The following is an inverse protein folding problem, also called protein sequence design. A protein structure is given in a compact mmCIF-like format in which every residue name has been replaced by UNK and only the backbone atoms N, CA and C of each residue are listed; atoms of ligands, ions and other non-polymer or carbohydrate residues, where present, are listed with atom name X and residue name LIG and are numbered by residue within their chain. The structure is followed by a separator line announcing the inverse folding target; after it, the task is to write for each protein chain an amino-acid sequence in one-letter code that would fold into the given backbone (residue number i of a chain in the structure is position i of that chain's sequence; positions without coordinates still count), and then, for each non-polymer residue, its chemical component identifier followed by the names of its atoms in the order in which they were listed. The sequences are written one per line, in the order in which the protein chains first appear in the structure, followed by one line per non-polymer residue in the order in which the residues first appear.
data_IF_063729315540
#
_entry.id   IF_063729315540
#
_cell.length_a   1.000
_cell.length_b   1.000
_cell.length_c   1.000
_cell.angle_alpha   90.00
_cell.angle_beta   90.00
_cell.angle_gamma   90.00
#
_symmetry.space_group_name_H-M   'P 1'
#
loop_
_entity.id
_entity.type
_entity.pdbx_description
1 polymer ?
#
# COMPACT_ATOMS: atom_id res chain seq x y z
N UNK A 1 1.63 17.53 -43.56
CA UNK A 1 2.54 16.87 -42.12
C UNK A 1 1.67 16.01 -42.07
N UNK A 2 1.89 15.03 -42.52
CA UNK A 2 1.18 13.38 -41.31
C UNK A 2 1.78 13.59 -40.46
N UNK A 3 0.73 13.45 -39.45
CA UNK A 3 0.54 12.72 -38.26
C UNK A 3 0.88 11.65 -38.31
N UNK A 4 2.32 10.74 -37.88
CA UNK A 4 2.57 9.25 -37.29
C UNK A 4 1.58 9.08 -36.57
N UNK A 5 0.68 7.61 -36.45
CA UNK A 5 -0.34 7.04 -35.80
C UNK A 5 0.46 6.93 -34.27
N UNK A 6 0.58 7.35 -33.25
CA UNK A 6 1.02 7.69 -31.77
C UNK A 6 0.67 5.80 -31.42
N UNK A 7 1.74 4.98 -31.90
CA UNK A 7 1.52 3.56 -31.29
C UNK A 7 0.79 3.26 -30.10
N UNK A 8 -0.45 2.97 -29.65
CA UNK A 8 -1.30 2.90 -28.80
C UNK A 8 -0.25 2.69 -27.34
N UNK A 9 -0.36 3.19 -26.63
CA UNK A 9 0.53 2.78 -25.16
C UNK A 9 0.45 1.10 -24.86
N UNK A 10 1.56 0.54 -24.15
CA UNK A 10 1.65 -0.42 -24.31
C UNK A 10 0.63 -0.80 -22.92
N UNK A 11 -0.10 -2.04 -22.44
CA UNK A 11 -0.94 -2.28 -21.62
C UNK A 11 -0.29 -2.40 -20.01
N UNK A 12 0.49 -2.60 -20.20
CA UNK A 12 1.68 -2.34 -18.84
C UNK A 12 1.95 -0.84 -18.33
N UNK A 13 1.87 0.01 -18.97
CA UNK A 13 1.90 1.28 -19.39
C UNK A 13 0.66 1.70 -18.13
N UNK A 14 -0.48 1.39 -18.55
CA UNK A 14 -1.65 1.46 -17.48
C UNK A 14 -2.24 0.65 -16.04
N UNK A 15 -1.21 -0.17 -15.96
CA UNK A 15 -1.29 -1.28 -14.37
C UNK A 15 -1.08 0.44 -13.43
N UNK A 16 -2.27 0.53 -12.73
CA UNK A 16 -1.95 1.43 -11.55
C UNK A 16 -1.56 0.72 -10.68
N UNK A 17 -0.55 2.18 -9.35
CA UNK A 17 -0.20 1.46 -8.35
C UNK A 17 -1.58 0.57 -7.52
N UNK A 18 -2.55 1.31 -7.58
CA UNK A 18 -4.15 0.72 -6.59
C UNK A 18 -4.28 -0.45 -6.58
N UNK A 19 -3.75 -0.98 -8.04
CA UNK A 19 -3.88 -3.16 -7.79
C UNK A 19 -3.08 -3.74 -7.03
N UNK A 20 -2.55 -3.14 -6.12
CA UNK A 20 -1.17 -3.48 -4.81
C UNK A 20 -2.56 -3.60 -3.70
N UNK A 21 -3.78 -3.00 -4.03
CA UNK A 21 -4.89 -3.17 -3.02
C UNK A 21 -5.43 -4.38 -2.82
N UNK A 22 -5.57 -4.88 -4.08
CA UNK A 22 -5.96 -6.53 -4.64
C UNK A 22 -5.31 -7.62 -3.05
N UNK A 23 -4.30 -7.29 -2.61
CA UNK A 23 -3.20 -8.06 -2.02
C UNK A 23 -3.73 -7.54 -0.39
N UNK A 24 -3.87 -6.52 0.16
CA UNK A 24 -4.47 -6.16 1.32
C UNK A 24 -5.35 -6.89 1.63
N UNK A 25 -6.55 -6.68 0.98
CA UNK A 25 -7.84 -7.49 1.18
C UNK A 25 -7.30 -9.28 1.80
N UNK A 26 -6.63 -9.63 0.61
CA UNK A 26 -6.20 -10.98 0.24
C UNK A 26 -5.78 -11.43 1.86
N UNK A 27 -4.34 -11.08 2.00
CA UNK A 27 -3.39 -11.13 3.09
C UNK A 27 -4.16 -11.24 4.32
N UNK A 28 -5.66 -9.66 4.51
CA UNK A 28 -5.75 -9.53 5.41
C UNK A 28 -6.96 -10.53 5.81
N UNK A 29 -6.98 -10.89 4.95
CA UNK A 29 -8.34 -11.91 5.29
C UNK A 29 -7.57 -13.33 5.49
N UNK A 30 -6.48 -14.03 4.98
CA UNK A 30 -5.83 -15.00 5.30
C UNK A 30 -5.22 -14.59 7.01
N UNK A 31 -4.64 -14.00 7.19
CA UNK A 31 -4.63 -13.18 8.87
C UNK A 31 -5.64 -13.57 9.53
N UNK A 32 -6.69 -12.97 9.33
CA UNK A 32 -7.90 -12.99 9.68
C UNK A 32 -8.51 -14.69 10.25
N UNK A 33 -8.88 -15.13 9.27
CA UNK A 33 -8.88 -16.79 8.86
C UNK A 33 -8.14 -17.77 9.84
N UNK A 34 -6.47 -16.83 9.84
CA UNK A 34 -5.85 -18.04 10.60
C UNK A 34 -5.72 -17.86 12.18
N UNK A 35 -6.49 -16.18 12.79
CA UNK A 35 -6.71 -16.17 14.05
C UNK A 35 -8.24 -17.01 14.32
N UNK A 36 -8.99 -17.12 13.41
CA UNK A 36 -10.43 -18.18 13.31
C UNK A 36 -10.20 -19.67 13.42
N UNK A 37 -9.06 -20.00 12.63
CA UNK A 37 -8.94 -21.34 12.86
C UNK A 37 -8.24 -21.50 14.82
N UNK A 38 -6.86 -21.07 14.92
CA UNK A 38 -6.77 -20.70 16.49
C UNK A 38 -7.34 -20.62 16.96
N UNK A 39 -8.61 -19.73 17.11
CA UNK A 39 -9.58 -19.93 18.02
C UNK A 39 -10.91 -20.58 18.53
N UNK A 40 -11.09 -20.91 17.17
CA UNK A 40 -12.68 -21.72 16.56
C UNK A 40 -12.60 -23.23 15.83
N UNK A 41 -11.24 -23.35 15.63
CA UNK A 41 -10.79 -24.98 14.68
C UNK A 41 -10.94 -24.76 13.47
N UNK A 42 -11.05 -23.77 12.92
CA UNK A 42 -11.39 -23.57 11.65
C UNK A 42 -10.24 -24.38 10.47
N UNK A 43 -10.61 -24.90 9.73
CA UNK A 43 -9.74 -25.29 8.63
C UNK A 43 -8.52 -24.58 8.40
N UNK A 44 -7.22 -24.37 8.66
CA UNK A 44 -6.00 -23.97 8.80
C UNK A 44 -5.80 -23.42 7.21
N UNK A 45 -5.61 -24.65 6.52
CA UNK A 45 -5.46 -24.63 5.23
C UNK A 45 -5.79 -23.38 3.85
N UNK A 46 -7.24 -23.11 4.83
CA UNK A 46 -7.53 -21.96 3.73
C UNK A 46 -7.10 -20.21 4.39
N UNK A 47 -6.52 -20.36 5.07
CA UNK A 47 -5.44 -19.38 5.70
C UNK A 47 -4.05 -19.43 4.59
N UNK A 48 -3.44 -20.50 4.45
CA UNK A 48 -2.29 -20.77 3.87
C UNK A 48 -2.64 -20.70 2.32
N UNK A 49 -4.04 -20.94 1.11
CA UNK A 49 -4.43 -20.98 0.45
C UNK A 49 -4.23 -19.18 -0.17
N UNK A 50 -4.81 -18.88 1.26
CA UNK A 50 -5.19 -17.08 0.90
C UNK A 50 -3.60 -16.60 0.87
N UNK A 51 -2.60 -17.02 1.82
CA UNK A 51 -1.59 -16.29 1.96
C UNK A 51 -1.00 -16.51 0.92
N UNK A 52 -0.76 -17.83 0.30
CA UNK A 52 -0.24 -18.17 -1.03
C UNK A 52 -0.60 -17.60 -2.41
N UNK A 53 -1.95 -17.27 -2.56
CA UNK A 53 -2.78 -16.04 -3.33
C UNK A 53 -2.21 -15.00 -3.32
N UNK A 54 -2.74 -14.24 -2.36
CA UNK A 54 -1.54 -12.95 -2.27
C UNK A 54 -0.51 -12.42 -2.17
N UNK A 55 0.62 -13.88 -1.94
CA UNK A 55 2.16 -13.97 -2.66
C UNK A 55 2.36 -13.92 -3.64
N UNK A 56 1.34 -14.47 -4.58
CA UNK A 56 1.42 -14.64 -6.24
C UNK A 56 0.88 -13.44 -6.79
N UNK A 57 -0.46 -12.59 -6.50
CA UNK A 57 -1.00 -11.71 -7.00
C UNK A 57 0.00 -10.66 -6.25
N UNK A 58 1.04 -10.35 -5.47
CA UNK A 58 1.89 -9.15 -4.98
C UNK A 58 3.16 -9.01 -6.49
N UNK A 59 3.65 -10.60 -6.48
CA UNK A 59 4.81 -10.83 -7.25
C UNK A 59 3.96 -10.53 -8.70
N UNK A 60 2.96 -10.72 -8.81
CA UNK A 60 2.67 -10.45 -10.21
C UNK A 60 2.53 -8.99 -10.66
N UNK A 61 1.82 -8.23 -9.90
CA UNK A 61 1.49 -6.74 -9.88
C UNK A 61 3.00 -5.92 -9.63
N UNK A 62 3.85 -6.67 -8.51
CA UNK A 62 5.18 -6.20 -9.04
C UNK A 62 6.04 -6.24 -10.11
N UNK A 63 6.21 -7.32 -10.78
CA UNK A 63 6.80 -7.54 -11.83
C UNK A 63 5.99 -6.81 -13.15
N UNK A 64 4.85 -6.36 -13.11
CA UNK A 64 4.36 -5.29 -14.10
C UNK A 64 4.31 -4.18 -14.04
N UNK A 65 4.56 -3.31 -13.00
CA UNK A 65 4.62 -2.17 -12.26
C UNK A 65 6.43 -1.93 -12.07
N UNK A 66 7.25 -2.78 -11.90
CA UNK A 66 8.58 -2.86 -12.62
C UNK A 66 9.07 -2.69 -14.11
N UNK A 67 8.14 -4.08 -14.46
CA UNK A 67 8.15 -3.72 -16.00
C UNK A 67 7.68 -1.88 -16.57
N UNK A 68 6.51 -1.47 -16.20
CA UNK A 68 5.82 -0.27 -16.51
C UNK A 68 7.05 0.78 -16.11
N UNK A 69 8.13 0.31 -15.55
CA UNK A 69 9.10 1.69 -15.05
C UNK A 69 10.23 1.51 -16.13
N UNK A 70 10.44 0.24 -16.34
CA UNK A 70 11.31 0.12 -17.45
C UNK A 70 11.10 0.54 -18.99
N UNK A 71 9.80 -0.15 -19.46
CA UNK A 71 9.10 0.41 -20.87
C UNK A 71 8.61 1.85 -21.12
N UNK A 72 7.99 2.35 -19.81
CA UNK A 72 6.84 3.45 -20.05
C UNK A 72 7.36 4.73 -18.49
N UNK A 73 8.51 4.66 -18.48
CA UNK A 73 9.05 5.46 -17.16
C UNK A 73 8.61 6.90 -17.24
N UNK A 74 8.36 7.64 -18.20
CA UNK A 74 7.43 8.76 -18.07
C UNK A 74 6.04 8.58 -17.86
N UNK A 75 5.27 7.76 -17.66
CA UNK A 75 4.01 7.23 -17.16
C UNK A 75 3.62 6.52 -15.84
N UNK A 76 4.95 6.40 -15.69
CA UNK A 76 5.23 5.43 -13.96
C UNK A 76 5.50 6.79 -13.13
N UNK A 77 6.46 7.84 -13.24
CA UNK A 77 7.03 8.80 -12.87
C UNK A 77 5.75 9.77 -12.46
N UNK A 78 5.03 10.21 -14.03
CA UNK A 78 3.67 10.77 -13.50
C UNK A 78 2.88 10.39 -12.50
N UNK A 79 2.68 9.57 -12.75
CA UNK A 79 1.65 8.87 -11.53
C UNK A 79 2.10 8.85 -10.25
N UNK A 80 3.36 8.77 -9.77
CA UNK A 80 4.39 8.42 -8.73
C UNK A 80 4.35 10.16 -7.77
N UNK A 81 4.53 11.20 -9.32
CA UNK A 81 4.43 12.47 -8.93
C UNK A 81 2.88 12.97 -8.92
N UNK A 82 1.72 12.71 -9.19
CA UNK A 82 0.40 12.91 -8.97
C UNK A 82 0.61 13.11 -7.30
N UNK A 83 -0.54 14.26 -7.48
CA UNK A 83 -0.99 14.83 -6.11
C UNK A 83 -2.06 13.27 -5.35
N UNK A 84 -2.86 12.75 -5.47
CA UNK A 84 -3.94 11.59 -5.64
C UNK A 84 -3.19 10.66 -5.88
N UNK A 85 -2.78 10.39 -6.77
CA UNK A 85 -2.44 9.16 -7.22
C UNK A 85 -0.72 8.64 -6.82
N UNK A 86 0.13 9.48 -6.75
CA UNK A 86 0.97 8.95 -5.98
C UNK A 86 1.33 8.59 -4.81
N UNK A 87 0.14 8.76 -3.80
CA UNK A 87 -0.52 8.35 -2.52
C UNK A 87 -0.71 6.58 -2.64
N UNK A 88 -1.19 6.10 -3.98
CA UNK A 88 -1.12 4.74 -3.89
C UNK A 88 0.42 3.73 -3.85
N UNK A 89 1.43 5.16 -4.47
CA UNK A 89 2.58 3.99 -4.33
C UNK A 89 3.06 3.39 -3.31
N UNK A 90 2.54 3.86 -1.73
CA UNK A 90 2.33 3.29 -0.42
C UNK A 90 2.17 2.06 -0.49
N UNK A 91 1.15 1.35 -1.36
CA UNK A 91 0.50 0.05 -1.20
C UNK A 91 1.48 -1.00 -1.88
N UNK A 92 2.66 -0.90 -2.40
CA UNK A 92 3.59 -1.92 -3.05
C UNK A 92 4.38 -2.14 -1.85
N UNK A 93 4.91 -1.40 -0.75
CA UNK A 93 5.60 -1.92 0.35
C UNK A 93 4.20 -2.66 1.37
N UNK A 94 3.35 -1.65 1.29
CA UNK A 94 2.62 -2.41 2.59
C UNK A 94 1.83 -3.50 2.40
N UNK A 95 1.61 -3.58 0.94
CA UNK A 95 1.18 -5.21 0.93
C UNK A 95 2.01 -5.64 1.00
N UNK A 96 3.21 -5.36 0.48
CA UNK A 96 4.40 -6.49 0.55
C UNK A 96 5.05 -6.94 1.86
N UNK A 97 4.11 -5.97 2.74
CA UNK A 97 4.59 -6.31 4.44
C UNK A 97 3.21 -7.49 4.92
N UNK A 98 2.20 -7.49 4.56
CA UNK A 98 1.12 -7.84 4.75
C UNK A 98 1.09 -9.18 3.98
N UNK A 99 1.98 -9.94 2.55
CA UNK A 99 2.10 -11.12 2.05
C UNK A 99 2.72 -11.99 2.59
N UNK A 100 3.96 -10.79 2.88
CA UNK A 100 5.40 -11.77 4.09
C UNK A 100 5.12 -12.03 5.19
N UNK A 101 4.08 -10.96 6.05
CA UNK A 101 2.92 -11.89 7.38
C UNK A 101 2.49 -13.11 7.30
N UNK A 102 1.17 -13.04 6.23
CA UNK A 102 0.51 -14.24 5.62
C UNK A 102 1.85 -15.00 5.56
N UNK A 103 2.46 -15.03 4.71
CA UNK A 103 3.22 -16.19 4.50
C UNK A 103 4.39 -16.61 5.10
N UNK A 104 4.59 -15.84 6.80
CA UNK A 104 5.68 -16.30 7.29
C UNK A 104 5.61 -17.72 7.80
N UNK A 105 4.40 -18.57 8.28
CA UNK A 105 4.27 -19.84 8.57
C UNK A 105 5.22 -20.99 7.52
N UNK A 106 5.22 -20.69 6.51
CA UNK A 106 5.05 -21.02 5.09
C UNK A 106 6.51 -21.09 4.76
N UNK A 107 7.24 -19.44 5.14
CA UNK A 107 8.48 -19.63 4.44
C UNK A 107 9.48 -19.59 5.51
N UNK A 108 9.31 -18.95 6.83
CA UNK A 108 10.36 -18.76 7.70
C UNK A 108 11.11 -17.54 7.68
N UNK A 109 12.24 -17.70 7.66
CA UNK A 109 13.34 -16.80 7.30
C UNK A 109 12.93 -15.74 6.00
N UNK A 110 13.08 -16.71 4.81
CA UNK A 110 12.48 -15.77 3.72
C UNK A 110 11.52 -14.64 3.99
N UNK A 111 10.36 -14.94 4.90
CA UNK A 111 9.31 -14.09 5.16
C UNK A 111 9.61 -13.05 6.01
N UNK A 112 10.88 -13.37 6.82
CA UNK A 112 11.04 -12.80 7.89
C UNK A 112 12.26 -11.20 7.17
N UNK A 113 12.61 -11.64 6.63
CA UNK A 113 13.95 -10.88 5.25
C UNK A 113 12.92 -10.44 4.39
N UNK A 114 11.52 -10.61 3.83
CA UNK A 114 11.22 -9.60 2.74
C UNK A 114 10.63 -8.77 3.76
N UNK A 115 10.06 -9.38 5.34
CA UNK A 115 9.26 -8.46 5.94
C UNK A 115 10.01 -7.41 6.64
N UNK A 116 11.36 -7.43 6.98
CA UNK A 116 12.38 -6.35 7.13
C UNK A 116 12.52 -5.55 6.04
N UNK A 117 12.80 -5.73 5.01
CA UNK A 117 13.07 -5.01 3.31
C UNK A 117 11.43 -4.10 3.27
N UNK A 118 10.21 -4.77 3.27
CA UNK A 118 9.35 -4.04 3.21
C UNK A 118 9.18 -3.15 4.36
N UNK A 119 9.24 -3.31 5.34
CA UNK A 119 9.08 -2.18 6.68
C UNK A 119 10.19 -0.97 6.11
N UNK A 120 11.52 -1.61 5.82
CA UNK A 120 12.41 -0.50 5.92
C UNK A 120 12.14 0.60 4.48
N UNK A 121 11.59 0.34 3.21
CA UNK A 121 10.55 0.77 2.06
C UNK A 121 9.49 1.61 2.61
N UNK A 122 8.71 0.94 3.24
CA UNK A 122 7.03 1.47 3.84
C UNK A 122 7.28 3.04 4.14
N UNK A 123 8.82 2.84 5.52
CA UNK A 123 9.37 4.08 6.47
C UNK A 123 9.79 5.21 5.63
N UNK A 124 10.73 4.85 4.79
CA UNK A 124 11.56 5.45 3.35
C UNK A 124 10.40 5.80 3.09
N UNK A 125 9.21 5.60 2.31
CA UNK A 125 8.12 5.75 1.60
C UNK A 125 7.50 7.21 2.27
N UNK A 126 7.54 6.38 3.37
CA UNK A 126 6.53 8.05 4.45
C UNK A 126 7.37 8.60 4.82
N UNK A 127 8.29 8.86 5.03
CA UNK A 127 9.39 10.20 5.31
C UNK A 127 9.30 10.94 4.07
N UNK A 128 9.64 10.39 2.68
CA UNK A 128 9.21 10.85 1.99
C UNK A 128 8.37 11.64 1.47
N UNK A 129 7.20 10.90 1.82
CA UNK A 129 5.91 11.39 1.15
C UNK A 129 5.41 12.48 2.56
N UNK A 130 5.50 12.69 3.43
CA UNK A 130 5.19 13.70 4.64
C UNK A 130 5.89 15.08 4.31
N UNK A 131 7.78 14.55 3.76
CA UNK A 131 8.66 15.30 3.47
C UNK A 131 8.03 16.13 2.14
N UNK A 132 7.36 15.59 1.17
CA UNK A 132 7.10 16.25 -0.16
C UNK A 132 5.57 17.61 0.52
N UNK A 133 5.02 16.70 1.76
CA UNK A 133 3.37 17.38 2.12
C UNK A 133 3.74 18.51 2.76
N UNK A 134 5.08 18.59 3.22
CA UNK A 134 5.08 19.71 3.93
C UNK A 134 5.65 20.93 3.39
N UNK A 135 6.34 20.88 1.84
CA UNK A 135 6.57 21.60 0.75
C UNK A 135 5.52 22.93 0.46
N UNK A 136 4.22 22.23 0.76
CA UNK A 136 2.83 22.84 0.26
C UNK A 136 2.88 22.98 -1.15
N UNK A 137 2.02 23.67 -1.82
CA UNK A 137 1.39 23.65 -2.75
C UNK A 137 0.38 22.32 -3.81
N UNK A 138 -0.32 21.67 -2.25
CA UNK A 138 -1.31 20.83 -2.75
C UNK A 138 -2.53 21.26 -2.65
N UNK A 139 -3.24 21.61 -3.67
CA UNK A 139 -4.64 21.75 -3.58
C UNK A 139 -5.50 20.76 -2.61
N UNK A 140 -6.59 21.79 -2.03
CA UNK A 140 -7.74 21.10 -0.95
C UNK A 140 -8.32 19.96 -1.89
N UNK A 141 -8.58 20.06 -3.01
CA UNK A 141 -9.74 18.98 -3.91
C UNK A 141 -8.51 17.54 -3.84
N UNK A 142 -7.18 18.01 -3.96
CA UNK A 142 -6.62 16.76 -4.09
C UNK A 142 -6.34 16.11 -2.73
N UNK A 143 -6.90 16.50 -1.48
CA UNK A 143 -7.34 15.84 -0.24
C UNK A 143 -8.50 14.88 -0.53
N UNK A 144 -7.59 13.73 -0.05
CA UNK A 144 -8.49 12.48 -0.39
C UNK A 144 -8.07 11.27 0.86
N UNK A 145 -9.10 10.09 0.56
CA UNK A 145 -8.34 9.39 1.81
C UNK A 145 -7.43 8.36 1.63
N UNK A 146 -6.95 8.77 0.28
CA UNK A 146 -5.59 8.25 -0.42
C UNK A 146 -4.49 8.57 0.48
N UNK A 147 -4.49 9.64 1.36
CA UNK A 147 -3.47 10.46 1.71
C UNK A 147 -3.25 9.55 3.42
N UNK A 148 -3.92 8.73 3.70
CA UNK A 148 -4.26 7.15 4.82
C UNK A 148 -3.35 6.28 4.85
N UNK A 149 -3.37 5.81 3.48
CA UNK A 149 -2.36 4.70 2.87
C UNK A 149 -0.72 5.04 3.41
N UNK A 150 -0.16 6.11 3.29
CA UNK A 150 1.40 6.18 3.71
C UNK A 150 1.65 6.13 4.80
N UNK A 151 1.05 7.02 5.79
CA UNK A 151 1.08 7.63 7.64
C UNK A 151 0.23 6.92 8.16
N UNK A 152 -0.76 6.24 7.83
CA UNK A 152 -2.21 5.23 8.64
C UNK A 152 -2.12 3.96 8.46
N UNK A 153 -2.26 3.60 7.35
CA UNK A 153 -2.33 2.18 6.50
C UNK A 153 -0.53 1.60 6.67
N UNK A 154 0.05 2.16 6.18
CA UNK A 154 1.43 1.84 6.03
C UNK A 154 2.15 1.62 7.50
N UNK A 155 1.61 2.68 8.64
CA UNK A 155 2.58 2.56 10.02
C UNK A 155 2.09 1.67 11.12
N UNK A 156 0.60 1.25 10.97
CA UNK A 156 -0.19 0.22 11.02
C UNK A 156 0.00 -1.40 10.64
N UNK A 157 0.67 -1.69 9.20
CA UNK A 157 0.86 -2.56 9.23
C UNK A 157 2.21 -2.83 9.47
N UNK A 158 3.42 -1.82 9.43
CA UNK A 158 4.43 -1.80 9.71
C UNK A 158 4.86 -2.00 11.40
N UNK A 159 4.13 -1.61 12.31
CA UNK A 159 3.75 -2.14 13.38
C UNK A 159 3.63 -3.54 13.62
N UNK A 160 2.35 -4.05 12.59
CA UNK A 160 2.41 -5.63 12.95
C UNK A 160 3.74 -6.29 12.77
N UNK A 161 4.30 -5.71 11.63
CA UNK A 161 5.61 -6.51 10.98
C UNK A 161 7.12 -6.48 11.83
N UNK A 162 6.89 -4.77 12.49
CA UNK A 162 8.17 -5.04 13.60
C UNK A 162 7.72 -5.90 14.70
N UNK A 163 6.56 -5.82 15.47
CA UNK A 163 6.23 -7.00 16.29
C UNK A 163 6.27 -8.54 16.07
N UNK A 164 6.01 -8.76 14.97
CA UNK A 164 6.59 -10.13 14.01
C UNK A 164 8.35 -10.44 14.21
N UNK A 165 8.75 -9.06 13.95
CA UNK A 165 10.28 -9.44 13.69
C UNK A 165 10.85 -9.16 15.25
N UNK A 166 10.22 -9.50 16.22
CA UNK A 166 10.57 -8.94 17.91
C UNK A 166 10.83 -7.68 18.11
N UNK A 167 10.69 -6.46 17.28
CA UNK A 167 11.39 -5.38 17.53
C UNK A 167 10.25 -4.63 18.21
N UNK A 168 9.39 -4.94 19.81
CA UNK A 168 8.74 -4.42 20.21
C UNK A 168 8.55 -3.10 20.36
N UNK A 169 9.68 -2.42 20.74
CA UNK A 169 9.82 -1.45 21.42
C UNK A 169 9.29 0.19 20.03
N UNK A 170 10.14 -0.53 18.83
CA UNK A 170 9.90 0.28 17.65
C UNK A 170 8.27 -0.17 17.12
N UNK A 171 7.76 -1.24 17.24
CA UNK A 171 6.62 -1.60 17.03
C UNK A 171 5.14 -0.22 17.24
N UNK A 172 5.58 -0.30 18.87
CA UNK A 172 4.72 0.80 19.56
C UNK A 172 4.69 2.02 19.14
N UNK A 173 5.96 2.62 18.83
CA UNK A 173 6.77 3.74 18.27
C UNK A 173 5.57 4.22 17.04
N UNK A 174 5.69 3.23 15.66
CA UNK A 174 5.23 3.52 14.32
C UNK A 174 3.55 3.09 14.84
N UNK A 175 3.35 2.25 15.58
CA UNK A 175 2.04 2.26 15.80
C UNK A 175 1.25 3.73 16.30
N UNK A 176 1.89 4.38 17.08
CA UNK A 176 1.52 5.65 17.46
C UNK A 176 1.38 6.75 16.50
N UNK A 177 2.43 6.56 15.97
CA UNK A 177 3.07 7.52 14.74
C UNK A 177 1.52 7.44 13.77
N UNK A 178 1.09 6.06 13.67
CA UNK A 178 0.02 6.14 12.69
C UNK A 178 -1.13 6.44 13.65
N UNK A 179 -1.40 6.54 14.73
CA UNK A 179 -2.77 6.95 15.47
C UNK A 179 -3.02 7.98 15.18
N UNK A 180 -1.54 8.60 15.89
CA UNK A 180 -1.65 10.43 15.69
C UNK A 180 -1.76 10.95 14.42
N UNK A 181 -1.31 10.40 13.27
CA UNK A 181 -1.48 10.65 11.76
C UNK A 181 -2.82 10.18 11.62
N UNK A 182 -3.57 9.26 11.70
CA UNK A 182 -5.16 8.84 11.45
C UNK A 182 -5.70 10.64 12.28
N UNK A 183 -6.01 10.52 13.36
CA UNK A 183 -6.69 11.46 13.94
C UNK A 183 -6.27 13.09 13.15
N UNK A 184 -5.01 13.39 12.54
CA UNK A 184 -4.63 14.76 11.73
C UNK A 184 -5.53 14.66 10.72
N UNK A 185 -5.07 13.23 9.98
CA UNK A 185 -5.78 13.16 8.37
C UNK A 185 -7.30 13.03 8.35
N UNK A 186 -7.86 12.19 9.58
CA UNK A 186 -8.73 11.97 9.53
C UNK A 186 -10.15 13.63 9.87
N UNK A 187 -9.54 14.33 10.01
CA UNK A 187 -9.50 15.68 10.18
C UNK A 187 -9.51 16.49 9.02
N UNK A 188 -8.64 16.31 8.34
CA UNK A 188 -8.50 17.21 6.92
C UNK A 188 -9.16 16.46 6.06
N UNK A 189 -9.76 15.06 5.79
CA UNK A 189 -10.99 14.26 5.03
C UNK A 189 -11.96 14.96 5.64
N UNK A 190 -12.87 15.28 6.90
CA UNK A 190 -13.93 16.02 7.43
C UNK A 190 -14.22 17.04 6.49
N UNK A 191 -13.04 17.93 7.04
CA UNK A 191 -13.04 19.43 6.34
C UNK A 191 -13.41 19.50 5.27
N UNK A 192 -12.70 18.93 4.55
CA UNK A 192 -12.88 18.41 2.67
C UNK A 192 -14.54 17.71 2.38
N UNK A 193 -14.71 16.68 3.25
CA UNK A 193 -16.17 16.52 3.20
C UNK A 193 -17.11 17.48 2.91
N UNK A 194 -16.79 18.36 3.87
CA UNK A 194 -18.22 19.28 4.59
C UNK A 194 -18.21 20.56 3.69
N UNK A 195 -16.61 20.81 3.17
CA UNK A 195 -17.16 22.34 2.35
C UNK A 195 -16.80 22.13 0.94
N UNK A 196 -16.10 20.95 0.18
CA UNK A 196 -15.91 20.15 -0.83
C UNK A 196 -17.15 19.68 -1.39
N UNK A 197 -17.09 19.89 -3.31
CA UNK A 197 -17.88 18.62 -3.69
C UNK A 197 -17.94 17.09 -3.59
N UNK A 198 -18.74 16.73 -3.83
CA UNK A 198 -18.11 15.28 -4.06
C UNK A 198 -17.57 14.89 -4.60
N UNK A 199 -16.58 13.91 -4.45
CA UNK A 199 -15.16 13.78 -5.56
C UNK A 199 -15.67 12.83 -6.58
N UNK A 200 -14.68 13.37 -7.99
CA UNK A 200 -15.54 12.86 -9.32
C UNK A 200 -15.53 11.36 -9.30
N UNK A 201 -16.77 10.78 -9.95
CA UNK A 201 -16.65 9.13 -10.51
C UNK A 201 -15.66 8.86 -10.23
N UNK A 202 -14.56 8.37 -10.76
CA UNK A 202 -13.57 8.18 -11.01
C UNK A 202 -12.84 7.64 -9.89
N UNK A 203 -12.63 8.64 -8.87
CA UNK A 203 -11.84 8.45 -7.19
C UNK A 203 -12.91 8.72 -5.90
N UNK A 204 -14.24 8.20 -6.87
CA UNK A 204 -15.30 8.09 -5.16
C UNK A 204 -15.07 6.38 -4.88
N UNK A 205 -14.67 6.24 -3.83
CA UNK A 205 -15.07 5.17 -3.27
C UNK A 205 -16.61 4.33 -3.18
#
# INVERSE_FOLDING_TARGET
MSETPSMPAPFVARVPFAFFAMVLGLGGLSNGWRVAAKLWGWPSAIADALALLAFAVWTLVAIAVATKWLVARSAAKAEALNPIAGGFLALAPMSGMIAALATLPLFGDVARSLLAIFVAAQIAFALWFVGRLWTGGRSAEATTPVLLLPTVGGSFVAAMALSALGVGDAAKMVFGAGLISWIVIEALLWQRLLQLPSLPAPIRA
#
